data_IF_096577271739
#
_entry.id   IF_096577271739
#
_cell.length_a   1.000
_cell.length_b   1.000
_cell.length_c   1.000
_cell.angle_alpha   90.00
_cell.angle_beta   90.00
_cell.angle_gamma   90.00
#
_symmetry.space_group_name_H-M   'P 1'
#
loop_
_entity.id
_entity.type
_entity.pdbx_description
1 polymer ?
#
# COMPACT_ATOMS: atom_id res chain seq x y z
N UNK A 1 -22.06 36.92 18.32
CA UNK A 1 -20.78 37.89 17.74
C UNK A 1 -20.51 36.95 16.15
N UNK A 2 -20.48 38.07 15.08
CA UNK A 2 -20.48 37.95 13.84
C UNK A 2 -19.44 38.51 13.37
N UNK A 3 -18.92 38.22 12.08
CA UNK A 3 -17.98 38.66 11.37
C UNK A 3 -17.55 37.98 10.00
N UNK A 4 -16.77 37.75 9.20
CA UNK A 4 -16.23 37.42 7.91
C UNK A 4 -14.52 37.21 8.28
N UNK A 5 -14.72 36.32 7.58
CA UNK A 5 -13.49 35.16 7.28
C UNK A 5 -13.23 35.64 5.88
N UNK A 6 -11.57 35.96 6.21
CA UNK A 6 -11.17 36.19 4.60
C UNK A 6 -10.03 35.81 3.98
N UNK A 7 -9.32 35.18 3.24
CA UNK A 7 -7.74 34.96 2.80
C UNK A 7 -6.83 36.60 2.98
N UNK A 8 -6.18 36.66 3.79
CA UNK A 8 -5.09 37.80 3.70
C UNK A 8 -4.06 38.38 2.51
N UNK A 9 -4.62 37.63 1.66
CA UNK A 9 -3.75 38.11 -0.16
C UNK A 9 -4.69 38.42 -0.96
N UNK A 10 -5.82 38.05 -1.12
CA UNK A 10 -6.78 38.61 -2.01
C UNK A 10 -8.42 39.27 -1.10
N UNK A 11 -8.25 38.78 0.04
CA UNK A 11 -9.46 39.60 0.74
C UNK A 11 -11.30 39.18 0.12
N UNK A 12 -10.74 37.89 -0.21
CA UNK A 12 -12.29 36.98 -0.84
C UNK A 12 -12.24 36.24 0.60
N UNK A 13 -13.72 35.92 0.71
CA UNK A 13 -14.32 34.77 1.54
C UNK A 13 -14.16 33.87 1.51
N UNK A 14 -13.68 32.87 2.67
CA UNK A 14 -12.63 31.72 2.56
C UNK A 14 -14.47 31.03 3.27
N UNK A 15 -15.07 30.14 2.20
CA UNK A 15 -16.26 29.00 2.97
C UNK A 15 -15.93 27.75 3.98
N UNK A 16 -17.05 27.71 4.58
CA UNK A 16 -16.93 26.35 5.48
C UNK A 16 -15.30 26.65 6.61
N UNK A 17 -15.65 27.32 6.86
CA UNK A 17 -14.53 27.89 7.72
C UNK A 17 -14.94 26.91 8.95
N UNK A 18 -13.73 25.96 10.24
CA UNK A 18 -14.58 25.68 11.29
C UNK A 18 -14.02 26.39 12.36
N UNK A 19 -14.93 27.42 13.29
CA UNK A 19 -14.80 27.92 14.32
C UNK A 19 -15.17 27.05 15.41
N UNK A 20 -14.40 27.28 16.67
CA UNK A 20 -14.64 27.20 17.97
C UNK A 20 -14.27 27.82 19.02
N UNK A 21 -14.99 28.13 19.70
CA UNK A 21 -15.01 28.67 20.73
C UNK A 21 -13.59 27.70 22.15
N UNK A 22 -12.57 28.29 22.24
CA UNK A 22 -11.77 27.00 23.35
C UNK A 22 -12.29 27.16 24.89
N UNK A 23 -13.39 27.81 25.00
CA UNK A 23 -13.23 27.58 26.39
C UNK A 23 -14.77 27.18 26.39
N UNK A 24 -15.71 27.35 25.96
CA UNK A 24 -17.32 27.02 25.86
C UNK A 24 -17.33 25.94 25.50
N UNK A 25 -15.88 25.30 23.66
CA UNK A 25 -15.99 24.16 22.88
C UNK A 25 -17.61 24.14 22.18
N UNK A 26 -18.19 25.25 22.73
CA UNK A 26 -19.13 25.61 21.12
C UNK A 26 -18.55 25.65 19.87
N UNK A 27 -19.18 25.36 19.14
CA UNK A 27 -18.34 25.24 17.52
C UNK A 27 -19.44 25.89 16.59
N UNK A 28 -19.41 26.49 15.16
CA UNK A 28 -19.79 27.07 14.16
C UNK A 28 -18.65 26.76 13.28
N UNK A 29 -20.38 26.70 11.79
CA UNK A 29 -19.39 27.28 10.51
C UNK A 29 -19.32 28.14 9.98
N UNK A 30 -18.32 28.40 9.50
CA UNK A 30 -18.63 29.96 8.35
C UNK A 30 -19.50 29.72 6.82
N UNK A 31 -20.39 30.61 6.73
CA UNK A 31 -20.65 30.49 5.43
C UNK A 31 -20.09 30.26 4.26
N UNK A 32 -20.69 30.28 2.93
CA UNK A 32 -20.13 30.38 1.53
C UNK A 32 -19.48 31.60 1.28
N UNK A 33 -20.20 32.31 1.82
CA UNK A 33 -19.80 34.08 1.50
C UNK A 33 -18.11 34.36 2.78
N UNK A 34 -17.94 33.57 3.64
CA UNK A 34 -17.04 33.54 4.60
C UNK A 34 -17.63 34.56 5.65
N UNK A 35 -18.88 34.46 5.94
CA UNK A 35 -20.06 34.93 7.20
C UNK A 35 -19.26 34.46 7.99
N UNK A 36 -19.39 34.76 9.17
CA UNK A 36 -20.16 33.52 10.52
C UNK A 36 -21.11 33.99 11.37
N UNK A 37 -21.44 33.55 12.43
CA UNK A 37 -21.72 33.88 13.67
C UNK A 37 -21.77 32.69 14.71
N UNK A 38 -21.71 33.33 16.07
CA UNK A 38 -21.04 32.30 16.98
C UNK A 38 -21.44 32.92 18.61
N UNK A 39 -22.10 32.13 19.41
CA UNK A 39 -21.86 32.56 20.95
C UNK A 39 -20.79 32.39 21.02
N UNK A 40 -20.22 33.55 21.62
CA UNK A 40 -18.86 33.94 22.91
C UNK A 40 -19.18 34.80 23.55
N UNK A 41 -18.50 35.11 24.37
CA UNK A 41 -18.21 35.95 25.74
C UNK A 41 -16.85 36.86 25.32
N UNK A 42 -16.98 38.27 25.69
CA UNK A 42 -15.58 39.28 26.02
C UNK A 42 -14.39 38.38 26.37
N UNK A 43 -13.46 38.38 26.17
CA UNK A 43 -12.19 37.90 26.54
C UNK A 43 -12.12 35.93 25.95
N UNK A 44 -13.53 35.04 25.54
CA UNK A 44 -13.21 33.96 25.08
C UNK A 44 -11.97 34.13 23.85
N UNK A 45 -11.31 33.10 23.70
CA UNK A 45 -10.48 32.65 22.52
C UNK A 45 -11.16 31.98 21.53
N UNK A 46 -11.11 32.71 19.96
CA UNK A 46 -11.69 31.85 18.95
C UNK A 46 -10.70 30.97 17.82
N UNK A 47 -10.80 29.54 17.96
CA UNK A 47 -9.55 29.24 16.76
C UNK A 47 -10.44 28.62 15.41
N UNK A 48 -9.86 29.37 14.72
CA UNK A 48 -10.30 29.44 12.95
C UNK A 48 -9.66 28.36 12.52
N UNK A 49 -10.03 27.09 11.52
CA UNK A 49 -9.43 26.38 10.92
C UNK A 49 -10.11 25.77 9.72
N UNK A 50 -9.03 25.29 9.01
CA UNK A 50 -9.52 25.21 7.16
C UNK A 50 -8.47 24.32 6.84
N UNK A 51 -8.38 23.25 6.00
CA UNK A 51 -7.27 22.26 5.78
C UNK A 51 -6.37 23.36 5.02
N UNK A 52 -6.10 24.18 4.10
CA UNK A 52 -5.64 25.18 3.57
C UNK A 52 -5.38 26.31 3.50
N UNK A 53 -5.47 26.41 5.09
CA UNK A 53 -5.39 27.85 5.92
C UNK A 53 -4.21 27.39 6.98
N UNK A 54 -3.44 28.27 7.47
CA UNK A 54 -3.30 28.00 8.74
C UNK A 54 -4.40 28.42 10.56
N UNK A 55 -4.30 27.76 11.28
CA UNK A 55 -5.24 28.00 11.94
C UNK A 55 -4.68 29.15 12.45
N UNK A 56 -5.86 29.92 12.72
CA UNK A 56 -5.99 31.53 13.42
C UNK A 56 -6.45 31.68 15.02
N UNK A 57 -6.16 31.84 15.71
CA UNK A 57 -6.73 32.47 16.84
C UNK A 57 -7.11 33.87 17.24
N UNK A 58 -8.39 34.21 17.67
CA UNK A 58 -8.94 35.55 17.89
C UNK A 58 -9.24 35.43 19.34
N UNK A 59 -9.17 36.66 20.00
CA UNK A 59 -9.92 36.80 21.28
C UNK A 59 -10.64 38.07 21.48
N UNK A 60 -12.14 37.69 21.44
CA UNK A 60 -13.25 38.24 21.47
C UNK A 60 -13.12 39.94 22.20
N UNK A 61 -12.86 41.12 21.61
CA UNK A 61 -12.91 42.35 22.24
C UNK A 61 -14.50 42.63 22.73
N UNK A 62 -14.07 43.50 23.62
CA UNK A 62 -15.27 43.92 24.40
C UNK A 62 -16.08 44.42 24.04
N UNK A 63 -15.53 45.95 22.64
CA UNK A 63 -16.06 46.71 22.87
C UNK A 63 -16.60 46.64 20.96
N UNK A 64 -16.76 45.26 20.20
CA UNK A 64 -17.39 44.95 19.19
C UNK A 64 -17.74 43.58 18.80
N UNK A 65 -19.23 43.85 18.88
CA UNK A 65 -19.57 42.31 18.14
C UNK A 65 -19.56 41.96 16.83
N UNK A 66 -18.72 42.61 16.01
CA UNK A 66 -18.42 42.12 14.92
C UNK A 66 -16.86 42.13 14.35
N UNK A 67 -16.44 41.34 13.81
CA UNK A 67 -14.69 41.32 13.59
C UNK A 67 -14.23 40.61 12.21
N UNK A 68 -13.71 41.06 11.51
CA UNK A 68 -12.72 40.64 10.54
C UNK A 68 -11.70 39.87 11.10
N UNK A 69 -11.49 38.52 10.20
CA UNK A 69 -10.68 37.65 10.55
C UNK A 69 -9.89 37.12 9.20
N UNK A 70 -8.57 37.56 9.13
CA UNK A 70 -7.53 37.24 8.30
C UNK A 70 -6.94 36.25 8.18
N UNK A 71 -7.18 34.77 7.76
CA UNK A 71 -6.17 33.64 7.23
C UNK A 71 -5.66 33.75 6.17
N UNK A 72 -4.35 33.11 6.68
CA UNK A 72 -3.45 32.72 5.73
C UNK A 72 -3.09 31.46 5.30
N UNK A 73 -3.01 31.21 3.74
CA UNK A 73 -3.12 29.98 2.90
C UNK A 73 -1.54 29.54 3.57
N UNK A 74 -1.65 27.94 4.20
CA UNK A 74 -0.80 27.04 4.17
C UNK A 74 -0.47 26.08 2.57
N UNK A 75 0.82 26.24 2.45
CA UNK A 75 1.40 25.57 1.55
C UNK A 75 1.25 24.27 1.98
N UNK A 76 1.39 23.00 1.64
CA UNK A 76 0.72 21.42 2.00
C UNK A 76 2.59 21.11 0.82
N UNK A 77 3.59 21.15 1.56
CA UNK A 77 4.29 19.93 0.93
C UNK A 77 4.31 18.73 0.43
N UNK A 78 3.52 18.60 -0.16
CA UNK A 78 3.73 16.75 -0.60
C UNK A 78 5.21 16.20 -0.98
N UNK A 79 5.98 15.93 -0.20
CA UNK A 79 7.19 15.07 -0.57
C UNK A 79 6.77 14.28 -1.81
N UNK A 80 7.77 14.84 -3.16
CA UNK A 80 7.79 13.94 -4.36
C UNK A 80 8.68 12.78 -3.88
N UNK A 81 7.84 11.75 -4.35
CA UNK A 81 8.11 10.36 -4.57
C UNK A 81 9.07 9.97 -5.57
N UNK A 82 10.10 9.80 -5.71
CA UNK A 82 10.99 9.54 -7.01
C UNK A 82 11.01 7.96 -7.42
N UNK A 83 10.18 7.74 -8.89
CA UNK A 83 9.14 6.33 -8.98
C UNK A 83 10.77 5.80 -9.76
N UNK A 84 11.74 5.24 -9.00
CA UNK A 84 12.41 4.46 -10.41
C UNK A 84 11.93 3.11 -10.78
N UNK A 85 12.80 3.40 -12.07
CA UNK A 85 12.34 1.82 -12.90
C UNK A 85 12.60 0.53 -11.69
N UNK A 86 11.90 -0.27 -12.00
CA UNK A 86 12.02 -1.63 -11.01
C UNK A 86 12.87 -2.21 -11.37
N UNK A 87 13.88 -3.15 -10.35
CA UNK A 87 15.29 -4.03 -10.53
C UNK A 87 15.21 -5.08 -9.91
N UNK A 88 14.29 -5.97 -10.68
CA UNK A 88 13.55 -7.54 -9.56
C UNK A 88 15.31 -7.69 -9.39
N UNK A 89 15.96 -7.84 -9.50
CA UNK A 89 17.46 -8.31 -9.33
C UNK A 89 17.81 -7.57 -8.23
N UNK A 90 17.61 -6.41 -7.48
CA UNK A 90 18.00 -5.55 -6.22
C UNK A 90 16.90 -5.81 -5.43
N UNK A 91 15.47 -5.71 -6.04
CA UNK A 91 14.67 -5.94 -5.00
C UNK A 91 14.28 -7.51 -4.61
N UNK A 92 14.82 -8.19 -5.46
CA UNK A 92 14.45 -9.50 -4.55
C UNK A 92 15.87 -9.76 -3.30
N UNK A 93 16.96 -9.03 -4.00
CA UNK A 93 18.25 -9.23 -2.92
C UNK A 93 17.90 -8.24 -2.03
N UNK A 94 17.31 -7.24 -1.52
CA UNK A 94 17.02 -6.17 -1.02
C UNK A 94 16.17 -6.88 0.00
N UNK A 95 14.89 -7.68 -0.35
CA UNK A 95 13.95 -8.54 0.40
C UNK A 95 14.57 -9.69 1.22
N UNK A 96 15.57 -10.60 0.46
CA UNK A 96 16.28 -11.61 1.27
C UNK A 96 17.05 -10.61 2.41
N UNK A 97 17.77 -9.96 2.59
CA UNK A 97 18.23 -8.93 3.31
C UNK A 97 17.08 -8.26 4.53
N UNK A 98 15.87 -8.13 3.93
CA UNK A 98 15.17 -7.59 4.95
C UNK A 98 14.39 -9.14 5.70
N UNK A 99 14.27 -9.69 5.19
CA UNK A 99 13.76 -11.19 6.25
C UNK A 99 14.83 -12.34 6.19
N UNK A 100 15.82 -12.17 6.45
CA UNK A 100 17.10 -12.83 6.48
C UNK A 100 16.83 -13.89 7.56
N UNK A 101 16.53 -13.75 8.66
CA UNK A 101 15.96 -14.47 9.59
C UNK A 101 15.35 -15.40 9.31
N UNK A 102 13.95 -15.27 8.24
CA UNK A 102 13.39 -16.54 8.12
C UNK A 102 13.72 -17.04 6.84
N UNK A 103 14.41 -16.41 5.83
CA UNK A 103 14.78 -17.10 4.72
C UNK A 103 15.96 -18.02 5.02
N UNK A 104 17.04 -17.69 5.99
CA UNK A 104 17.96 -18.54 6.73
C UNK A 104 16.89 -19.63 7.98
N UNK A 105 16.05 -19.67 7.77
CA UNK A 105 15.27 -20.67 9.03
C UNK A 105 15.71 -21.71 8.63
N UNK A 106 16.31 -22.86 9.83
CA UNK A 106 16.23 -24.25 9.79
C UNK A 106 15.74 -24.60 10.94
N UNK A 107 15.13 -25.80 10.39
CA UNK A 107 14.51 -26.74 11.73
C UNK A 107 15.51 -27.24 12.58
N UNK A 108 15.79 -27.24 13.78
CA UNK A 108 16.44 -28.18 14.98
C UNK A 108 16.74 -29.13 14.33
N UNK A 109 17.77 -29.99 13.93
CA UNK A 109 17.91 -31.12 13.45
C UNK A 109 18.16 -32.62 14.49
N UNK A 110 18.41 -33.61 14.31
CA UNK A 110 18.97 -35.00 15.60
C UNK A 110 20.12 -33.93 15.72
N UNK A 111 21.03 -33.76 15.01
CA UNK A 111 22.71 -33.10 15.40
C UNK A 111 22.48 -31.97 16.60
N UNK A 112 21.42 -31.09 16.21
CA UNK A 112 21.52 -29.73 17.14
C UNK A 112 20.84 -29.97 18.63
N UNK A 113 19.85 -31.32 18.30
CA UNK A 113 19.34 -31.99 20.12
C UNK A 113 20.27 -32.38 20.72
N UNK A 114 21.44 -33.03 19.73
CA UNK A 114 22.78 -34.23 20.51
C UNK A 114 23.68 -33.00 20.71
N UNK A 115 23.83 -32.10 20.33
CA UNK A 115 24.72 -31.08 20.68
C UNK A 115 24.53 -30.03 21.81
N UNK A 116 23.03 -29.67 22.10
CA UNK A 116 22.56 -29.03 22.55
C UNK A 116 22.12 -29.54 24.61
N UNK A 117 22.08 -31.02 24.38
CA UNK A 117 21.14 -32.04 25.87
C UNK A 117 22.18 -31.55 26.66
N UNK A 118 24.06 -31.89 26.48
CA UNK A 118 25.00 -31.69 27.31
C UNK A 118 25.21 -30.40 28.54
N UNK A 119 24.52 -29.13 28.04
CA UNK A 119 24.65 -27.66 27.55
C UNK A 119 23.31 -27.15 28.83
N UNK A 120 22.52 -27.20 27.83
CA UNK A 120 21.14 -26.97 27.95
C UNK A 120 19.96 -27.98 27.40
N UNK A 121 19.68 -28.79 28.80
CA UNK A 121 18.51 -30.58 28.43
C UNK A 121 17.35 -30.37 28.04
N UNK A 122 17.15 -28.64 29.07
CA UNK A 122 15.42 -28.14 28.49
C UNK A 122 15.22 -27.89 26.96
N UNK A 123 16.25 -27.07 26.74
CA UNK A 123 16.58 -26.80 25.63
C UNK A 123 16.13 -27.27 24.33
N UNK A 124 16.98 -28.60 24.55
CA UNK A 124 17.15 -29.73 23.87
C UNK A 124 15.87 -30.59 23.88
N UNK A 125 15.33 -30.26 24.61
CA UNK A 125 13.73 -31.28 24.85
C UNK A 125 12.86 -30.39 23.90
N UNK A 126 12.65 -28.88 23.94
CA UNK A 126 11.86 -28.13 23.27
C UNK A 126 12.18 -28.61 21.42
N UNK A 127 13.09 -28.70 21.48
CA UNK A 127 13.25 -29.48 20.15
C UNK A 127 12.85 -30.35 19.38
N UNK A 128 12.52 -31.57 20.16
CA UNK A 128 11.62 -32.68 20.06
C UNK A 128 9.83 -32.55 20.18
N UNK A 129 9.60 -31.04 20.76
CA UNK A 129 8.30 -30.81 21.05
C UNK A 129 7.69 -30.29 19.26
N UNK A 130 6.63 -30.13 19.03
CA UNK A 130 6.22 -29.45 17.95
C UNK A 130 5.56 -28.17 18.67
N UNK A 131 6.16 -27.16 18.19
CA UNK A 131 6.03 -25.15 18.51
C UNK A 131 5.64 -24.92 17.25
N UNK A 132 4.43 -24.00 17.65
CA UNK A 132 3.21 -23.48 16.74
C UNK A 132 4.09 -21.86 15.83
N UNK A 133 5.24 -21.65 16.90
CA UNK A 133 6.04 -20.55 16.10
C UNK A 133 7.28 -21.18 15.02
N UNK A 134 7.92 -22.48 15.47
CA UNK A 134 8.01 -23.05 14.51
C UNK A 134 7.34 -23.11 13.08
N UNK A 135 6.06 -23.87 13.48
CA UNK A 135 5.19 -23.98 12.09
C UNK A 135 4.99 -22.69 11.67
N UNK A 136 5.01 -21.63 12.02
CA UNK A 136 4.47 -20.27 11.21
C UNK A 136 5.51 -19.62 10.53
N UNK A 137 7.05 -20.04 11.30
CA UNK A 137 7.81 -19.51 10.66
C UNK A 137 8.47 -20.56 9.78
N UNK A 138 7.98 -21.81 9.50
CA UNK A 138 8.43 -22.66 8.43
C UNK A 138 7.70 -22.11 7.20
N UNK A 139 6.21 -21.93 7.25
CA UNK A 139 5.10 -21.44 6.74
C UNK A 139 5.60 -20.22 6.03
N UNK A 140 6.01 -19.15 7.00
CA UNK A 140 6.28 -17.56 6.69
C UNK A 140 7.63 -17.77 5.39
N UNK A 141 8.52 -18.05 5.53
CA UNK A 141 10.05 -18.64 4.81
C UNK A 141 9.12 -19.22 3.35
N UNK A 142 7.98 -20.26 3.05
CA UNK A 142 7.54 -21.00 2.27
C UNK A 142 6.86 -20.24 1.26
N UNK A 143 6.30 -19.19 2.37
CA UNK A 143 5.38 -18.02 1.52
C UNK A 143 6.53 -17.05 1.12
N UNK A 144 7.82 -16.80 1.67
CA UNK A 144 8.64 -15.62 1.01
C UNK A 144 9.26 -16.46 -0.39
N UNK A 145 9.56 -17.77 -0.33
CA UNK A 145 10.17 -18.47 -1.34
C UNK A 145 9.00 -17.97 -2.74
N UNK A 146 7.73 -18.43 -2.03
CA UNK A 146 6.63 -18.79 -3.45
C UNK A 146 6.71 -17.11 -4.08
N UNK A 147 6.15 -15.93 -3.28
CA UNK A 147 6.49 -14.68 -3.53
C UNK A 147 7.48 -14.11 -4.07
N UNK A 148 8.50 -15.28 -4.00
CA UNK A 148 10.23 -14.50 -4.82
C UNK A 148 9.91 -15.24 -6.60
N UNK A 149 9.55 -16.15 -6.61
CA UNK A 149 9.38 -17.11 -7.74
C UNK A 149 7.90 -16.22 -8.56
N UNK A 150 7.08 -15.99 -8.26
CA UNK A 150 5.85 -15.15 -8.29
C UNK A 150 6.22 -14.03 -8.73
N UNK A 151 6.96 -12.73 -8.25
CA UNK A 151 7.61 -11.58 -8.82
C UNK A 151 8.65 -12.01 -9.53
N UNK A 152 9.52 -13.42 -9.99
CA UNK A 152 10.38 -13.75 -11.41
C UNK A 152 9.68 -14.11 -12.48
N UNK A 153 8.62 -14.49 -12.19
CA UNK A 153 7.61 -15.00 -13.35
C UNK A 153 6.88 -13.23 -14.00
N UNK A 154 6.66 -12.78 -13.29
CA UNK A 154 5.72 -11.46 -13.34
C UNK A 154 6.57 -10.49 -13.72
N UNK A 155 8.13 -10.44 -13.63
CA UNK A 155 9.05 -9.53 -14.41
C UNK A 155 9.26 -10.17 -15.44
N UNK A 156 9.54 -11.39 -15.37
CA UNK A 156 9.76 -11.68 -17.10
C UNK A 156 8.37 -11.84 -18.21
N UNK A 157 7.38 -12.80 -17.69
CA UNK A 157 6.05 -12.73 -18.45
C UNK A 157 5.30 -11.32 -18.15
N UNK A 158 5.64 -10.29 -18.20
CA UNK A 158 4.98 -9.07 -18.03
C UNK A 158 4.48 -8.77 -19.04
N UNK A 159 3.24 -7.90 -18.93
CA UNK A 159 2.04 -7.36 -19.32
C UNK A 159 2.10 -6.99 -20.43
N UNK A 160 3.35 -6.44 -20.90
CA UNK A 160 3.72 -5.30 -21.69
C UNK A 160 4.63 -6.20 -22.97
N UNK A 161 5.14 -7.49 -22.61
CA UNK A 161 5.93 -8.30 -23.04
C UNK A 161 4.87 -9.25 -23.99
N UNK A 162 3.62 -9.62 -23.36
CA UNK A 162 2.31 -10.41 -23.77
C UNK A 162 1.50 -9.83 -24.83
N UNK A 163 1.30 -8.37 -24.23
CA UNK A 163 0.41 -7.23 -25.01
C UNK A 163 1.03 -7.00 -26.31
N UNK A 164 2.42 -6.81 -26.72
CA UNK A 164 3.08 -6.90 -27.82
C UNK A 164 3.29 -8.15 -28.71
N UNK A 165 2.96 -9.40 -28.06
CA UNK A 165 3.36 -10.72 -28.64
C UNK A 165 1.54 -11.34 -28.85
N UNK A 166 0.82 -10.25 -28.52
CA UNK A 166 -0.59 -11.22 -28.68
C UNK A 166 -1.45 -10.36 -29.15
N UNK A 167 -1.36 -9.08 -28.99
CA UNK A 167 -2.12 -7.89 -29.30
C UNK A 167 -3.38 -7.72 -28.53
N UNK A 168 -3.49 -8.45 -27.46
CA UNK A 168 -4.65 -8.91 -26.17
C UNK A 168 -4.50 -7.50 -25.47
N UNK A 169 -5.98 -6.93 -25.16
CA UNK A 169 -5.54 -5.58 -24.29
C UNK A 169 -7.06 -6.30 -23.36
N UNK A 170 -6.70 -4.89 -22.16
CA UNK A 170 -7.62 -4.54 -20.96
C UNK A 170 -8.05 -6.35 -20.22
N UNK A 171 -9.10 -6.67 -20.05
CA UNK A 171 -9.65 -7.77 -19.24
C UNK A 171 -9.53 -9.08 -20.35
N UNK A 172 -9.33 -8.84 -21.37
CA UNK A 172 -9.19 -9.90 -22.41
C UNK A 172 -7.25 -10.61 -21.94
N UNK A 173 -6.33 -9.91 -22.15
CA UNK A 173 -5.11 -9.70 -21.56
C UNK A 173 -4.97 -10.23 -20.06
N UNK A 174 -5.55 -9.94 -19.55
CA UNK A 174 -5.58 -10.25 -17.72
C UNK A 174 -6.34 -11.68 -17.67
N UNK A 175 -6.86 -11.96 -18.63
CA UNK A 175 -7.98 -13.59 -18.73
C UNK A 175 -7.09 -14.63 -19.37
N UNK A 176 -5.65 -14.21 -20.44
CA UNK A 176 -5.12 -15.24 -21.22
C UNK A 176 -3.89 -15.19 -19.86
N UNK A 177 -3.22 -13.97 -19.48
CA UNK A 177 -1.95 -14.14 -18.73
C UNK A 177 -2.51 -14.99 -17.36
N UNK A 178 -3.75 -15.04 -17.05
CA UNK A 178 -4.64 -15.89 -15.77
C UNK A 178 -4.35 -17.29 -15.81
N UNK A 179 -5.10 -17.74 -16.67
CA UNK A 179 -5.37 -18.86 -17.86
C UNK A 179 -3.61 -19.68 -18.14
N UNK A 180 -3.16 -18.66 -19.10
CA UNK A 180 -1.86 -19.30 -19.19
C UNK A 180 -0.65 -19.43 -19.23
N UNK A 181 -0.63 -19.06 -17.54
CA UNK A 181 0.64 -18.46 -16.74
C UNK A 181 1.73 -19.84 -16.96
N UNK A 182 3.08 -19.35 -17.33
CA UNK A 182 3.55 -20.17 -17.05
C UNK A 182 4.35 -20.50 -15.87
N UNK A 183 4.98 -21.96 -15.59
CA UNK A 183 5.54 -22.24 -14.17
C UNK A 183 7.30 -21.72 -14.32
N UNK A 184 7.36 -21.49 -12.45
CA UNK A 184 8.73 -21.56 -12.18
C UNK A 184 9.68 -21.87 -13.20
N UNK A 185 9.68 -23.29 -13.05
CA UNK A 185 10.86 -23.79 -13.44
C UNK A 185 11.11 -23.90 -14.94
N UNK A 186 10.50 -23.60 -15.95
CA UNK A 186 9.92 -23.31 -16.63
C UNK A 186 10.90 -21.89 -17.21
N UNK A 187 9.92 -20.99 -16.58
CA UNK A 187 10.97 -19.62 -16.26
C UNK A 187 12.53 -19.25 -16.15
N UNK A 188 12.83 -20.53 -14.93
CA UNK A 188 14.30 -20.37 -15.06
C UNK A 188 15.26 -21.07 -16.04
N UNK A 189 14.47 -21.82 -16.85
CA UNK A 189 15.43 -23.09 -17.61
C UNK A 189 15.65 -22.12 -19.35
N UNK A 190 13.79 -21.86 -19.54
CA UNK A 190 13.71 -20.74 -20.89
C UNK A 190 15.17 -19.36 -20.94
N UNK A 191 15.19 -19.31 -22.66
CA UNK A 191 15.77 -17.91 -22.73
C UNK A 191 14.62 -17.37 -22.93
N UNK A 192 14.79 -16.22 -23.63
CA UNK A 192 13.40 -15.21 -24.06
C UNK A 192 12.99 -15.68 -25.01
N UNK A 193 14.05 -16.21 -25.87
CA UNK A 193 13.22 -16.99 -27.38
C UNK A 193 11.92 -17.84 -26.80
N UNK A 194 12.90 -18.53 -25.97
CA UNK A 194 11.76 -20.14 -25.55
C UNK A 194 10.54 -19.19 -24.91
N UNK A 195 10.20 -18.28 -24.40
CA UNK A 195 9.26 -17.39 -23.53
C UNK A 195 8.60 -16.96 -24.77
N UNK A 196 9.14 -16.20 -26.14
CA UNK A 196 8.36 -15.87 -26.76
C UNK A 196 7.78 -16.82 -27.88
N UNK A 197 8.41 -18.25 -28.21
CA UNK A 197 7.27 -19.15 -28.28
C UNK A 197 6.55 -19.59 -27.81
N UNK A 198 6.70 -19.86 -26.24
CA UNK A 198 5.43 -20.12 -25.05
C UNK A 198 4.40 -19.48 -25.23
N UNK A 199 4.43 -18.29 -25.13
CA UNK A 199 3.38 -16.89 -25.62
C UNK A 199 2.46 -17.27 -26.89
N UNK A 200 3.29 -17.37 -27.67
CA UNK A 200 2.66 -17.75 -29.40
C UNK A 200 2.22 -18.97 -29.33
N UNK A 201 2.13 -20.16 -28.53
CA UNK A 201 1.89 -21.64 -28.81
C UNK A 201 0.61 -21.19 -27.95
N UNK A 202 0.78 -20.43 -26.56
CA UNK A 202 -0.53 -20.51 -25.67
C UNK A 202 -1.49 -19.62 -26.25
N UNK A 203 -0.97 -18.46 -26.92
CA UNK A 203 -2.17 -17.76 -27.30
C UNK A 203 -2.84 -18.31 -28.55
N UNK A 204 -1.99 -19.16 -29.32
CA UNK A 204 -2.55 -20.03 -30.63
C UNK A 204 -3.68 -20.94 -29.64
N UNK A 205 -3.90 -21.54 -28.77
CA UNK A 205 -4.73 -22.35 -27.88
C UNK A 205 -5.64 -21.73 -27.16
N UNK A 206 -5.44 -20.35 -26.55
CA UNK A 206 -6.67 -19.28 -26.30
C UNK A 206 -7.30 -19.34 -27.32
N UNK A 207 -6.99 -19.15 -28.70
CA UNK A 207 -7.74 -18.76 -29.63
C UNK A 207 -8.76 -19.85 -29.53
N UNK A 208 -8.40 -21.28 -29.84
CA UNK A 208 -8.91 -22.52 -29.93
C UNK A 208 -9.84 -22.51 -28.97
N UNK A 209 -9.71 -22.16 -27.73
CA UNK A 209 -10.56 -22.43 -26.41
C UNK A 209 -11.67 -21.17 -26.39
N UNK A 210 -11.70 -20.16 -26.84
CA UNK A 210 -12.22 -19.22 -26.81
C UNK A 210 -13.63 -19.76 -28.04
N UNK A 211 -13.13 -20.16 -28.99
CA UNK A 211 -13.59 -20.57 -30.38
C UNK A 211 -14.49 -21.69 -29.71
N UNK A 212 -14.45 -22.15 -28.73
CA UNK A 212 -15.13 -23.90 -28.38
C UNK A 212 -15.55 -23.70 -27.02
N UNK A 213 -15.49 -22.75 -26.47
CA UNK A 213 -16.03 -21.92 -25.22
C UNK A 213 -15.37 -22.94 -24.05
N UNK A 214 -14.59 -23.54 -24.91
CA UNK A 214 -14.14 -24.24 -23.17
C UNK A 214 -12.61 -23.56 -22.66
N UNK A 215 -12.83 -22.60 -22.24
CA UNK A 215 -11.38 -21.92 -21.81
C UNK A 215 -10.91 -22.44 -20.31
N UNK A 216 -9.73 -22.63 -20.37
CA UNK A 216 -9.11 -23.59 -19.13
C UNK A 216 -9.36 -23.13 -17.52
N UNK A 217 -9.75 -23.36 -17.08
CA UNK A 217 -10.48 -22.41 -15.22
C UNK A 217 -9.08 -21.43 -15.12
N UNK A 218 -9.18 -20.28 -14.58
CA UNK A 218 -8.36 -19.65 -13.86
C UNK A 218 -7.41 -20.23 -12.93
N UNK A 219 -6.13 -20.21 -13.37
CA UNK A 219 -5.49 -20.86 -12.39
C UNK A 219 -5.91 -20.09 -10.80
N UNK A 220 -6.37 -20.78 -9.94
CA UNK A 220 -6.55 -19.98 -8.59
C UNK A 220 -5.26 -19.93 -8.14
N UNK A 221 -4.52 -18.79 -7.51
CA UNK A 221 -3.37 -18.82 -6.46
C UNK A 221 -3.82 -20.42 -5.76
N UNK A 222 -3.45 -21.52 -5.57
CA UNK A 222 -3.83 -22.50 -4.93
C UNK A 222 -3.45 -22.20 -3.15
N UNK A 223 -4.18 -21.70 -2.59
CA UNK A 223 -5.15 -22.22 -1.29
C UNK A 223 -4.69 -23.28 -1.11
N UNK A 224 -3.70 -23.23 -0.83
CA UNK A 224 -2.92 -24.46 0.07
C UNK A 224 -2.90 -24.50 1.92
N UNK A 225 -3.89 -24.89 2.17
CA UNK A 225 -4.52 -25.15 3.62
C UNK A 225 -3.41 -25.76 4.24
#
# INVERSE_FOLDING_TARGET
>A
MSGLITDIDNRQGIPNVSIINKKTRTGALGSESGRFEIDAMPGDTLEFSMLTYEKKFVAVPSSSMFINVYMTKRILDIQRVDVRGRNYVKDSAATRQEYAKYFGYKKPGAMDVLKTLPSHPITALTYLVPSKTRKRNEHFKEQLVYWEKEKYIDNRYSPELVERMTHLNGTELDSFMMRYRPGYQFMQDATEYDLMVYIKNSYAQYQKDKATGNLPPVKKEEEQE
#
